data_IF_228937617569
#
_entry.id   IF_228937617569
#
_cell.length_a   1.000
_cell.length_b   1.000
_cell.length_c   1.000
_cell.angle_alpha   90.00
_cell.angle_beta   90.00
_cell.angle_gamma   90.00
#
_symmetry.space_group_name_H-M   'P 1'
#
loop_
_entity.id
_entity.type
_entity.pdbx_description
1 polymer ?
#
# COMPACT_ATOMS: atom_id res chain seq x y z
N UNK A 1 -29.92 48.94 -29.89
CA UNK A 1 -30.58 48.62 -31.48
C UNK A 1 -29.13 48.50 -32.12
N UNK A 2 -29.12 47.02 -32.48
CA UNK A 2 -29.36 46.37 -33.94
C UNK A 2 -27.83 46.07 -34.52
N UNK A 3 -27.04 44.97 -35.11
CA UNK A 3 -27.04 44.07 -35.38
C UNK A 3 -25.87 43.09 -35.70
N UNK A 4 -25.26 41.69 -34.81
CA UNK A 4 -25.73 40.85 -35.69
C UNK A 4 -25.62 40.52 -36.98
N UNK A 5 -24.37 39.88 -37.50
CA UNK A 5 -24.34 38.67 -38.54
C UNK A 5 -22.74 37.65 -38.57
N UNK A 6 -23.02 36.34 -38.38
CA UNK A 6 -22.40 35.32 -38.99
C UNK A 6 -22.85 35.06 -40.20
N UNK A 7 -22.29 34.61 -41.07
CA UNK A 7 -20.91 33.51 -41.39
C UNK A 7 -19.80 33.68 -42.34
N UNK A 8 -19.25 32.39 -42.90
CA UNK A 8 -19.59 30.72 -42.91
C UNK A 8 -18.43 30.23 -42.64
N UNK A 9 -18.47 28.95 -42.27
CA UNK A 9 -17.68 27.83 -42.42
C UNK A 9 -16.73 27.09 -43.51
N UNK A 10 -15.63 26.54 -43.97
CA UNK A 10 -15.40 25.50 -44.41
C UNK A 10 -14.09 25.16 -44.99
N UNK A 11 -13.50 24.03 -45.12
CA UNK A 11 -12.52 23.28 -45.31
C UNK A 11 -11.29 23.35 -44.25
N UNK A 12 -10.65 22.53 -43.81
CA UNK A 12 -10.75 20.86 -44.03
C UNK A 12 -9.22 20.70 -44.77
N UNK A 13 -8.75 19.88 -43.86
CA UNK A 13 -7.45 19.41 -43.59
C UNK A 13 -6.96 18.58 -42.91
N UNK A 14 -6.59 17.37 -42.56
CA UNK A 14 -7.34 15.67 -41.81
C UNK A 14 -6.43 15.37 -40.71
N UNK A 15 -7.21 14.94 -39.91
CA UNK A 15 -6.73 13.87 -39.15
C UNK A 15 -6.32 12.51 -39.68
N UNK A 16 -4.73 11.65 -38.64
CA UNK A 16 -4.74 10.65 -39.31
C UNK A 16 -5.21 9.22 -38.64
N UNK A 17 -6.26 8.85 -39.56
CA UNK A 17 -6.60 7.60 -38.80
C UNK A 17 -5.89 6.20 -39.11
N UNK A 18 -5.38 5.49 -38.03
CA UNK A 18 -4.64 4.34 -38.34
C UNK A 18 -5.98 3.43 -37.69
N UNK A 19 -6.35 2.71 -38.69
CA UNK A 19 -7.32 1.31 -38.79
C UNK A 19 -6.06 0.30 -39.46
N UNK A 20 -5.78 -0.32 -38.59
CA UNK A 20 -4.90 -1.78 -39.17
C UNK A 20 -5.02 -2.39 -37.99
N UNK A 21 -5.35 -3.67 -38.45
CA UNK A 21 -5.19 -5.49 -38.18
C UNK A 21 -5.45 -5.55 -36.74
N UNK A 22 -6.41 -6.62 -36.31
CA UNK A 22 -6.45 -6.98 -35.06
C UNK A 22 -6.18 -8.47 -35.53
N UNK A 23 -5.25 -9.15 -34.38
CA UNK A 23 -5.22 -10.83 -34.70
C UNK A 23 -6.22 -11.77 -33.91
N UNK A 24 -6.78 -12.27 -34.38
CA UNK A 24 -7.97 -13.44 -34.14
C UNK A 24 -7.83 -13.61 -32.25
N UNK A 25 -8.57 -13.90 -31.30
CA UNK A 25 -8.66 -14.60 -30.03
C UNK A 25 -8.25 -15.71 -30.43
N UNK A 26 -6.90 -16.29 -29.70
CA UNK A 26 -6.95 -17.30 -29.52
C UNK A 26 -7.09 -17.70 -27.54
N UNK A 27 -8.17 -18.92 -27.85
CA UNK A 27 -8.65 -19.48 -26.53
C UNK A 27 -7.52 -19.72 -25.41
N UNK A 28 -7.72 -18.90 -24.64
CA UNK A 28 -7.19 -19.02 -22.76
C UNK A 28 -8.05 -20.91 -22.50
N UNK A 29 -7.77 -21.98 -22.84
CA UNK A 29 -7.74 -22.91 -21.39
C UNK A 29 -7.04 -23.62 -20.84
N UNK A 30 -7.27 -23.60 -19.27
CA UNK A 30 -6.38 -23.97 -18.63
C UNK A 30 -5.53 -23.04 -18.12
N UNK A 31 -5.47 -23.11 -16.51
CA UNK A 31 -4.66 -22.31 -15.73
C UNK A 31 -3.49 -23.74 -15.48
N UNK A 32 -2.22 -22.80 -15.55
CA UNK A 32 -0.93 -23.60 -15.56
C UNK A 32 -0.48 -23.76 -13.86
N UNK A 33 0.17 -25.45 -13.70
CA UNK A 33 0.13 -26.03 -12.22
C UNK A 33 1.16 -25.46 -11.40
N UNK A 34 0.64 -25.34 -10.35
CA UNK A 34 2.13 -24.54 -9.80
C UNK A 34 3.11 -25.56 -8.98
N UNK A 35 4.60 -25.14 -9.15
CA UNK A 35 5.72 -26.13 -8.70
C UNK A 35 6.34 -24.96 -8.07
N UNK A 36 6.59 -25.19 -6.56
CA UNK A 36 7.17 -24.17 -5.89
C UNK A 36 8.64 -24.19 -6.11
N UNK A 37 9.14 -23.34 -6.45
CA UNK A 37 10.79 -23.14 -7.15
C UNK A 37 10.85 -22.08 -8.18
N UNK A 38 10.86 -20.54 -8.35
CA UNK A 38 11.74 -19.98 -9.03
C UNK A 38 10.91 -18.65 -8.88
N UNK A 39 11.57 -17.57 -8.55
CA UNK A 39 11.43 -16.11 -8.26
C UNK A 39 11.66 -15.83 -10.13
N UNK A 40 11.05 -14.88 -10.38
CA UNK A 40 10.76 -14.82 -11.59
C UNK A 40 12.40 -13.73 -11.52
N UNK A 41 13.24 -14.25 -12.27
CA UNK A 41 14.30 -13.95 -12.68
C UNK A 41 14.30 -12.77 -14.07
N UNK A 42 14.08 -11.42 -13.80
CA UNK A 42 14.07 -10.24 -14.29
C UNK A 42 15.67 -10.01 -14.99
N UNK A 43 15.93 -9.36 -15.96
CA UNK A 43 18.22 -9.28 -15.96
C UNK A 43 17.85 -7.99 -14.95
N UNK A 44 18.33 -9.01 -14.02
CA UNK A 44 18.83 -7.86 -12.74
C UNK A 44 20.32 -7.44 -13.09
N UNK A 45 20.78 -7.13 -14.13
CA UNK A 45 21.52 -6.60 -14.79
C UNK A 45 21.58 -5.25 -15.88
N UNK A 46 21.28 -3.93 -15.41
CA UNK A 46 21.72 -2.54 -16.31
C UNK A 46 22.38 -3.11 -17.31
N UNK A 47 22.61 -2.70 -18.43
CA UNK A 47 23.80 -3.54 -19.73
C UNK A 47 25.36 -3.11 -19.37
N UNK A 48 25.02 -1.43 -18.42
CA UNK A 48 26.26 -1.13 -18.64
C UNK A 48 27.36 -1.58 -16.81
N UNK A 49 26.50 -1.71 -16.26
CA UNK A 49 27.00 -2.25 -14.66
C UNK A 49 26.94 -3.84 -15.01
N UNK A 50 26.63 -4.57 -16.20
CA UNK A 50 26.60 -6.23 -16.47
C UNK A 50 27.89 -6.41 -16.92
N UNK A 51 27.79 -5.31 -17.79
CA UNK A 51 29.06 -5.14 -18.89
C UNK A 51 30.35 -5.39 -17.52
N UNK A 52 30.56 -3.73 -17.01
CA UNK A 52 31.90 -3.42 -15.79
C UNK A 52 31.90 -4.46 -15.27
N UNK A 53 30.89 -5.23 -14.55
CA UNK A 53 31.01 -6.44 -13.32
C UNK A 53 31.56 -7.43 -13.79
N UNK A 54 31.25 -7.67 -15.75
CA UNK A 54 31.79 -8.66 -16.28
C UNK A 54 33.15 -8.59 -16.03
N UNK A 55 33.58 -7.79 -16.71
CA UNK A 55 35.16 -7.17 -16.76
C UNK A 55 35.79 -7.53 -15.34
N UNK A 56 35.54 -7.18 -14.17
CA UNK A 56 36.03 -7.90 -12.93
C UNK A 56 35.93 -9.12 -12.40
N UNK A 57 34.88 -10.10 -13.53
CA UNK A 57 34.82 -11.09 -12.77
C UNK A 57 35.51 -12.68 -12.97
N UNK A 58 37.27 -12.22 -13.41
CA UNK A 58 38.50 -13.64 -12.64
C UNK A 58 39.18 -12.66 -11.41
N UNK A 59 39.72 -14.38 -11.12
CA UNK A 59 40.36 -14.33 -10.14
C UNK A 59 41.55 -13.05 -10.15
N UNK A 60 41.80 -12.51 -10.92
CA UNK A 60 43.21 -11.55 -11.29
C UNK A 60 42.39 -10.75 -12.11
N UNK A 61 43.36 -9.44 -12.51
CA UNK A 61 42.66 -7.85 -12.68
C UNK A 61 43.86 -7.62 -14.04
N UNK A 62 43.82 -8.47 -15.47
CA UNK A 62 44.42 -7.84 -16.45
C UNK A 62 44.64 -6.14 -16.21
N UNK A 63 46.17 -5.72 -17.04
CA UNK A 63 46.51 -4.44 -16.91
C UNK A 63 45.74 -3.86 -17.95
N UNK A 64 45.75 -4.25 -19.20
CA UNK A 64 44.46 -3.71 -20.18
C UNK A 64 42.72 -3.79 -19.23
N UNK A 65 42.80 -4.50 -18.51
CA UNK A 65 40.79 -4.20 -18.04
C UNK A 65 40.87 -3.35 -16.94
N UNK A 66 42.33 -3.43 -15.92
CA UNK A 66 42.45 -2.20 -14.98
C UNK A 66 42.55 -0.63 -15.47
N UNK A 67 43.02 -0.75 -16.68
CA UNK A 67 43.26 0.79 -17.14
C UNK A 67 41.73 1.09 -17.91
N UNK A 68 40.94 0.48 -18.85
CA UNK A 68 40.02 0.13 -18.50
C UNK A 68 38.78 0.95 -17.63
N UNK A 69 38.71 0.26 -16.57
CA UNK A 69 38.20 0.44 -14.92
C UNK A 69 38.72 1.72 -14.97
N UNK A 70 39.89 2.15 -14.37
CA UNK A 70 40.75 3.20 -13.99
C UNK A 70 40.49 4.82 -14.86
N UNK A 71 39.88 4.36 -16.32
CA UNK A 71 39.30 5.41 -16.80
C UNK A 71 37.32 5.45 -16.60
N UNK A 72 37.31 4.27 -16.86
CA UNK A 72 35.97 4.97 -15.96
C UNK A 72 35.12 5.09 -14.48
N UNK A 73 36.06 5.01 -14.20
CA UNK A 73 35.93 5.93 -12.20
C UNK A 73 35.72 7.47 -12.54
N UNK A 74 35.68 8.37 -13.69
CA UNK A 74 36.02 9.61 -13.46
C UNK A 74 34.47 9.89 -14.82
N UNK A 75 33.90 8.56 -15.36
CA UNK A 75 32.60 9.10 -15.76
C UNK A 75 31.71 9.90 -15.39
N UNK A 76 30.95 10.61 -16.38
CA UNK A 76 30.15 11.53 -15.90
C UNK A 76 28.72 10.62 -15.38
N UNK A 77 28.54 9.56 -16.15
CA UNK A 77 27.28 8.81 -15.54
C UNK A 77 28.01 8.19 -14.48
N UNK A 78 27.44 8.70 -13.10
CA UNK A 78 27.75 8.07 -11.85
C UNK A 78 27.50 6.45 -11.31
N UNK A 79 26.53 5.87 -12.23
CA UNK A 79 26.43 4.51 -11.78
C UNK A 79 27.71 3.57 -12.29
N UNK A 80 28.18 4.32 -13.60
CA UNK A 80 29.23 3.36 -14.22
C UNK A 80 30.66 3.69 -13.63
N UNK A 81 31.00 5.02 -13.27
CA UNK A 81 32.06 5.11 -12.30
C UNK A 81 32.04 5.05 -10.76
N UNK A 82 30.64 4.61 -10.02
CA UNK A 82 30.60 3.63 -8.93
C UNK A 82 30.57 1.94 -9.11
N UNK A 83 30.39 1.56 -10.22
CA UNK A 83 30.36 0.09 -10.77
C UNK A 83 32.11 -0.33 -11.15
N UNK A 84 32.26 0.55 -11.98
CA UNK A 84 34.27 0.57 -11.78
C UNK A 84 34.84 0.81 -10.66
N UNK A 85 34.60 1.37 -9.65
CA UNK A 85 35.49 1.68 -8.64
C UNK A 85 35.01 0.40 -7.56
N UNK A 86 33.73 -0.06 -7.53
CA UNK A 86 33.69 -1.51 -6.59
C UNK A 86 34.33 -2.59 -7.27
N UNK A 87 34.37 -2.84 -8.97
CA UNK A 87 35.49 -3.62 -9.64
C UNK A 87 36.98 -3.92 -9.26
N UNK A 88 37.12 -2.16 -8.89
CA UNK A 88 38.91 -2.13 -8.45
C UNK A 88 39.18 -2.38 -7.33
N UNK A 89 38.36 -2.16 -6.16
CA UNK A 89 38.51 -2.21 -4.62
C UNK A 89 38.45 -3.64 -4.20
N UNK A 90 37.22 -4.80 -5.01
CA UNK A 90 37.65 -6.23 -5.29
C UNK A 90 38.58 -6.73 -5.63
N UNK A 91 39.48 -6.02 -6.32
CA UNK A 91 40.50 -6.51 -6.81
C UNK A 91 41.73 -5.56 -5.94
N UNK A 92 41.57 -5.18 -4.57
CA UNK A 92 42.62 -4.52 -4.18
C UNK A 92 43.18 -2.98 -4.37
N UNK A 93 42.68 -2.65 -5.33
CA UNK A 93 42.74 -1.30 -6.03
C UNK A 93 42.16 -0.02 -4.98
N UNK A 94 43.22 0.65 -4.17
CA UNK A 94 42.33 1.21 -3.13
C UNK A 94 42.67 3.05 -3.62
N UNK A 95 42.07 3.94 -3.40
CA UNK A 95 42.39 5.00 -3.44
C UNK A 95 41.69 5.82 -2.66
N UNK A 96 42.74 6.83 -2.19
CA UNK A 96 42.61 7.68 -1.26
C UNK A 96 41.10 8.92 -1.54
N UNK A 97 39.77 8.48 -0.77
CA UNK A 97 39.13 9.15 -1.07
C UNK A 97 39.27 10.87 -0.37
N UNK A 98 38.94 11.92 -1.66
CA UNK A 98 39.34 13.17 -0.76
C UNK A 98 38.62 13.16 0.45
N UNK A 99 39.14 14.23 1.05
CA UNK A 99 38.22 14.58 2.15
C UNK A 99 37.24 15.37 1.72
N UNK A 100 35.62 15.46 2.16
CA UNK A 100 34.78 15.90 1.88
C UNK A 100 33.97 16.92 3.53
N UNK A 101 33.98 18.02 3.26
CA UNK A 101 33.76 18.68 4.31
C UNK A 101 32.04 18.49 4.11
N UNK A 102 31.31 17.66 5.29
CA UNK A 102 30.13 17.90 5.92
C UNK A 102 29.24 19.01 6.04
N UNK A 103 27.88 19.17 6.33
CA UNK A 103 27.16 19.97 6.64
C UNK A 103 27.21 19.39 8.45
N UNK A 104 27.72 18.38 9.05
CA UNK A 104 27.23 17.75 9.88
C UNK A 104 28.79 17.02 10.47
N UNK A 105 28.99 16.70 11.96
CA UNK A 105 30.04 16.44 12.92
C UNK A 105 29.76 14.59 12.78
N UNK A 106 30.86 14.13 13.10
CA UNK A 106 31.39 12.58 12.96
C UNK A 106 30.18 11.53 13.91
N UNK A 107 29.88 12.47 14.86
CA UNK A 107 29.18 11.86 15.80
C UNK A 107 27.57 11.94 15.42
N UNK A 108 27.06 12.41 14.23
CA UNK A 108 25.46 12.72 13.84
C UNK A 108 25.93 11.44 13.11
N UNK A 109 26.32 11.38 12.47
CA UNK A 109 26.93 10.58 11.06
C UNK A 109 27.05 9.15 11.79
N UNK A 110 27.59 8.69 13.21
CA UNK A 110 27.30 7.47 14.12
C UNK A 110 25.96 7.32 14.45
N UNK A 111 25.47 8.42 14.56
CA UNK A 111 24.04 8.00 15.29
C UNK A 111 22.98 7.64 14.29
N UNK A 112 23.27 8.02 12.89
CA UNK A 112 22.50 7.47 11.75
C UNK A 112 22.83 6.34 11.28
N UNK A 113 23.95 5.80 11.15
CA UNK A 113 24.63 4.16 11.38
C UNK A 113 24.14 3.10 11.74
N UNK A 114 23.84 4.09 13.50
CA UNK A 114 23.40 3.19 14.69
C UNK A 114 22.18 3.10 14.16
N UNK A 115 20.96 3.75 14.25
CA UNK A 115 19.76 4.11 13.56
C UNK A 115 19.90 2.66 12.72
N UNK A 116 20.49 2.80 11.68
CA UNK A 116 20.30 2.09 10.31
C UNK A 116 20.51 0.33 10.60
N UNK A 117 20.73 0.53 11.43
CA UNK A 117 21.60 -0.96 11.82
C UNK A 117 20.62 -1.91 12.34
N UNK A 118 19.36 -1.49 12.07
CA UNK A 118 17.95 -2.97 12.64
C UNK A 118 17.19 -2.27 11.43
N UNK A 119 16.47 -2.97 11.02
CA UNK A 119 14.91 -2.87 9.91
C UNK A 119 14.52 -1.72 10.53
N UNK A 120 14.15 -0.98 9.33
CA UNK A 120 12.98 0.27 9.84
C UNK A 120 11.59 -0.14 9.18
N UNK A 121 11.15 0.55 9.26
CA UNK A 121 9.53 1.26 8.68
C UNK A 121 9.32 2.15 8.42
N UNK A 122 8.79 2.51 7.54
CA UNK A 122 7.58 3.96 7.79
C UNK A 122 6.17 3.36 6.73
N UNK A 123 5.17 4.13 7.57
CA UNK A 123 3.44 4.37 7.66
C UNK A 123 3.23 5.28 7.00
N UNK A 124 2.84 5.46 5.80
CA UNK A 124 2.11 6.36 5.16
C UNK A 124 0.52 6.19 5.17
N UNK A 125 -0.21 6.66 6.13
CA UNK A 125 -1.88 6.55 6.49
C UNK A 125 -2.24 7.90 5.04
N UNK A 126 -2.83 7.51 4.08
CA UNK A 126 -3.67 8.37 3.41
C UNK A 126 -5.27 8.10 3.46
N UNK A 127 -6.09 9.45 2.99
CA UNK A 127 -7.23 8.87 2.76
C UNK A 127 -7.74 7.95 1.69
N UNK A 128 -7.26 6.97 1.22
CA UNK A 128 -7.64 6.00 -0.02
C UNK A 128 -6.90 5.07 0.69
N UNK A 129 -6.68 4.98 2.15
CA UNK A 129 -5.22 3.48 2.91
C UNK A 129 -4.59 3.85 3.17
N UNK A 130 -3.58 3.16 3.62
CA UNK A 130 -2.55 3.24 4.35
C UNK A 130 -1.43 2.46 3.49
N UNK A 131 0.08 3.13 2.97
CA UNK A 131 1.33 2.45 2.17
C UNK A 131 2.47 2.09 3.56
N UNK A 132 2.83 0.94 3.33
CA UNK A 132 3.87 0.40 4.45
C UNK A 132 5.04 0.06 3.63
N UNK A 133 5.63 0.91 4.18
CA UNK A 133 7.31 1.10 3.62
C UNK A 133 8.67 0.73 4.14
N UNK A 134 9.14 -0.47 3.74
CA UNK A 134 10.00 -0.87 4.32
C UNK A 134 11.27 -0.14 3.87
N UNK A 135 11.81 0.29 5.01
CA UNK A 135 13.00 1.45 4.47
C UNK A 135 13.83 0.66 4.25
N UNK A 136 15.01 0.99 2.77
CA UNK A 136 16.24 0.73 2.79
C UNK A 136 17.58 1.10 3.22
N UNK A 137 17.71 1.03 4.51
CA UNK A 137 18.51 1.88 5.68
C UNK A 137 20.65 1.28 5.05
N UNK A 138 20.71 0.41 4.19
CA UNK A 138 21.41 0.14 3.65
C UNK A 138 22.01 0.79 2.14
N UNK A 139 21.17 1.25 1.50
CA UNK A 139 21.19 1.98 0.24
C UNK A 139 21.41 3.68 0.64
N UNK A 140 20.48 4.04 1.59
CA UNK A 140 20.36 5.45 1.59
C UNK A 140 20.07 5.75 3.17
N UNK A 141 20.76 5.60 3.93
CA UNK A 141 20.87 5.60 5.53
C UNK A 141 20.46 6.91 6.32
N UNK A 142 20.99 8.10 5.30
CA UNK A 142 21.12 9.38 5.97
C UNK A 142 19.09 10.19 5.69
N UNK A 143 19.01 9.61 4.17
CA UNK A 143 17.62 9.67 3.29
C UNK A 143 16.60 8.92 4.35
N UNK A 144 16.63 8.19 4.71
CA UNK A 144 16.03 7.31 5.79
C UNK A 144 15.69 7.70 7.30
N UNK A 145 17.14 8.12 7.72
CA UNK A 145 16.71 8.69 9.21
C UNK A 145 15.94 9.75 8.92
N UNK A 146 16.48 10.87 7.90
CA UNK A 146 15.58 12.51 8.14
C UNK A 146 14.17 12.34 7.77
N UNK A 147 13.48 10.81 6.75
CA UNK A 147 12.49 10.74 6.35
C UNK A 147 11.67 10.60 7.84
N UNK A 148 12.52 9.23 8.47
CA UNK A 148 11.56 9.15 9.76
C UNK A 148 11.48 10.27 10.97
N UNK A 149 12.49 11.07 10.79
CA UNK A 149 12.99 12.16 11.50
C UNK A 149 11.34 13.26 11.30
N UNK A 150 11.28 13.32 10.23
CA UNK A 150 10.14 14.10 9.78
C UNK A 150 7.99 13.38 10.22
N UNK A 151 8.49 12.53 9.81
CA UNK A 151 6.99 11.72 10.26
C UNK A 151 7.07 11.41 11.57
N UNK A 152 8.28 11.42 12.74
CA UNK A 152 7.91 11.32 13.75
C UNK A 152 7.57 12.62 14.31
N UNK A 153 7.87 14.27 14.03
CA UNK A 153 7.59 15.35 13.85
C UNK A 153 6.16 15.87 13.32
N UNK A 154 5.53 14.79 12.82
CA UNK A 154 3.94 14.88 12.31
C UNK A 154 4.42 15.72 10.80
N UNK A 155 5.24 15.99 10.28
CA UNK A 155 5.38 17.03 9.29
C UNK A 155 4.69 16.61 8.01
N UNK A 156 4.44 15.15 7.79
CA UNK A 156 3.66 14.91 6.63
C UNK A 156 2.04 14.83 6.77
N UNK A 157 1.86 15.42 7.98
CA UNK A 157 0.33 14.98 8.27
C UNK A 157 -0.48 16.24 7.49
N UNK A 158 -1.42 16.16 6.65
CA UNK A 158 -2.01 17.02 6.17
C UNK A 158 -1.46 17.23 4.86
N UNK A 159 -0.35 16.71 4.36
CA UNK A 159 0.21 16.96 3.28
C UNK A 159 -0.79 16.13 2.19
N UNK A 160 -0.29 16.44 0.94
CA UNK A 160 -0.88 15.94 -0.22
C UNK A 160 0.32 15.15 -1.13
N UNK A 161 -0.56 13.91 -1.79
CA UNK A 161 0.01 13.95 -3.12
C UNK A 161 -0.02 14.51 -4.47
N UNK A 162 0.14 15.68 -4.24
CA UNK A 162 0.23 16.86 -5.59
C UNK A 162 0.85 16.32 -7.12
N UNK A 163 1.48 15.28 -7.24
CA UNK A 163 1.96 14.76 -8.53
C UNK A 163 1.08 12.87 -8.48
N UNK A 164 0.47 12.70 -9.52
CA UNK A 164 -0.05 11.58 -9.85
C UNK A 164 -0.27 11.09 -11.37
N UNK A 165 0.74 9.99 -11.86
CA UNK A 165 1.34 9.90 -13.04
C UNK A 165 1.13 8.39 -13.04
N UNK A 166 -0.38 7.89 -13.92
CA UNK A 166 -0.62 6.63 -13.68
C UNK A 166 0.29 5.35 -14.32
N UNK A 167 1.03 5.57 -14.99
CA UNK A 167 2.06 4.94 -15.68
C UNK A 167 3.33 5.14 -14.95
N UNK A 168 3.57 5.77 -13.92
CA UNK A 168 4.89 6.35 -13.49
C UNK A 168 5.46 6.34 -11.91
N UNK A 169 4.56 6.99 -11.58
CA UNK A 169 5.14 7.71 -10.24
C UNK A 169 3.68 8.46 -9.75
N UNK A 170 3.30 8.17 -8.29
CA UNK A 170 2.88 8.64 -7.07
C UNK A 170 3.75 9.70 -6.50
N UNK A 171 4.07 10.70 -6.14
CA UNK A 171 4.95 11.26 -5.32
C UNK A 171 3.71 12.82 -4.68
N UNK A 172 4.37 13.00 -3.34
CA UNK A 172 3.97 13.81 -2.65
C UNK A 172 4.79 14.38 -1.18
N UNK A 173 4.39 14.62 0.15
CA UNK A 173 5.66 15.05 1.07
C UNK A 173 6.02 16.65 0.81
N UNK A 174 5.43 17.26 -0.37
CA UNK A 174 5.66 18.74 -0.41
C UNK A 174 4.64 19.76 0.74
N UNK A 175 5.19 20.43 1.80
CA UNK A 175 4.23 21.81 2.50
C UNK A 175 3.73 22.23 1.52
N UNK A 176 4.06 23.16 0.55
CA UNK A 176 3.58 23.71 -0.45
C UNK A 176 2.47 23.22 -1.77
N UNK A 177 2.66 21.55 -1.86
CA UNK A 177 1.91 20.99 -2.99
C UNK A 177 1.81 21.31 -4.45
N UNK A 178 3.14 22.41 -4.55
CA UNK A 178 3.17 22.79 -5.93
C UNK A 178 4.45 21.86 -6.03
N UNK A 179 5.04 21.27 -5.80
CA UNK A 179 6.05 20.68 -6.02
C UNK A 179 7.52 21.18 -5.44
N UNK A 180 7.54 22.59 -5.61
CA UNK A 180 8.85 23.43 -4.97
C UNK A 180 9.15 23.28 -3.44
N UNK A 181 8.26 23.11 -2.79
CA UNK A 181 8.46 23.12 -1.07
C UNK A 181 9.25 21.99 -0.64
N UNK A 182 9.49 21.95 0.72
CA UNK A 182 10.56 21.15 0.85
C UNK A 182 10.76 21.80 2.84
N UNK A 183 11.33 20.51 3.58
CA UNK A 183 11.50 20.41 4.84
C UNK A 183 12.11 21.62 5.76
N UNK A 184 12.40 22.73 4.83
CA UNK A 184 13.55 24.05 5.25
C UNK A 184 14.84 23.37 5.32
N UNK A 185 15.44 22.15 4.82
CA UNK A 185 16.91 21.40 4.97
C UNK A 185 16.53 20.95 3.31
N UNK A 186 18.32 20.60 2.80
CA UNK A 186 18.27 19.88 1.68
C UNK A 186 18.98 18.12 1.93
N UNK A 187 19.69 17.47 1.46
CA UNK A 187 20.22 16.41 2.14
C UNK A 187 21.17 15.80 0.34
N UNK A 188 22.19 15.45 0.67
CA UNK A 188 23.10 14.89 -0.27
C UNK A 188 22.72 13.54 -0.81
N UNK A 189 23.08 13.28 -2.02
CA UNK A 189 22.30 12.05 -2.76
C UNK A 189 22.78 11.05 -2.22
N UNK A 190 21.96 10.36 -1.83
CA UNK A 190 22.33 8.83 -1.21
C UNK A 190 21.93 7.60 -2.84
N UNK A 191 22.69 7.94 -4.13
CA UNK A 191 22.50 7.41 -5.35
C UNK A 191 23.01 5.58 -4.97
N UNK A 192 20.83 5.21 -5.77
CA UNK A 192 21.26 3.71 -5.20
C UNK A 192 21.50 3.48 -6.61
N UNK A 193 21.97 1.75 -6.79
CA UNK A 193 21.95 1.18 -7.78
C UNK A 193 20.90 -0.21 -7.36
N UNK A 194 20.22 0.37 -6.60
CA UNK A 194 19.27 -0.69 -6.41
C UNK A 194 18.27 -0.22 -7.59
N UNK A 195 17.34 -1.34 -8.05
CA UNK A 195 16.37 -1.16 -9.39
C UNK A 195 15.05 -0.65 -8.58
N UNK A 196 14.73 0.26 -10.02
CA UNK A 196 13.35 1.20 -9.17
C UNK A 196 12.39 -0.07 -9.97
N UNK A 197 11.88 -1.06 -9.30
CA UNK A 197 10.61 -1.82 -9.52
C UNK A 197 9.35 -1.13 -9.16
N UNK A 198 7.99 -1.84 -9.56
CA UNK A 198 6.91 -1.27 -8.99
C UNK A 198 7.00 -1.39 -8.06
N UNK A 199 6.40 -0.12 -7.13
CA UNK A 199 6.37 -0.37 -5.13
C UNK A 199 7.62 0.30 -5.02
N UNK A 200 8.66 0.51 -5.15
CA UNK A 200 9.60 0.77 -5.00
C UNK A 200 9.86 2.62 -4.95
N UNK A 201 10.31 3.08 -3.93
CA UNK A 201 10.01 4.18 -2.63
C UNK A 201 11.45 5.21 -3.27
N UNK A 202 11.65 6.22 -3.56
CA UNK A 202 12.58 7.17 -3.71
C UNK A 202 12.42 8.98 -3.22
N UNK A 203 13.14 9.46 -3.11
CA UNK A 203 13.64 10.92 -2.81
C UNK A 203 13.16 11.67 -4.36
N UNK A 204 12.23 12.66 -4.40
CA UNK A 204 12.54 13.43 -5.28
C UNK A 204 13.33 14.47 -5.12
N UNK A 205 14.08 14.93 -6.04
CA UNK A 205 15.08 15.90 -6.25
C UNK A 205 14.43 16.66 -7.39
N UNK A 206 15.49 17.79 -7.12
CA UNK A 206 15.10 19.17 -8.21
C UNK A 206 16.93 19.30 -9.12
N UNK A 207 17.96 18.33 -8.98
CA UNK A 207 18.85 18.44 -9.51
C UNK A 207 19.70 17.41 -8.42
N UNK A 208 21.05 18.05 -8.48
CA UNK A 208 22.05 16.95 -7.62
C UNK A 208 22.18 17.30 -6.08
N UNK A 209 22.12 16.98 -5.14
CA UNK A 209 21.96 17.15 -3.72
C UNK A 209 21.04 18.07 -3.49
N UNK A 210 19.55 18.16 -3.79
CA UNK A 210 18.25 18.42 -3.66
C UNK A 210 17.56 17.98 -2.94
N UNK A 211 17.77 16.68 -2.20
CA UNK A 211 16.44 16.17 -1.91
C UNK A 211 16.32 16.71 -0.79
N UNK A 212 14.83 16.77 -0.10
CA UNK A 212 14.40 17.12 1.25
C UNK A 212 13.06 16.32 1.47
N UNK A 213 11.93 16.61 1.50
CA UNK A 213 10.67 15.49 2.43
C UNK A 213 10.18 15.13 1.08
N UNK A 214 10.18 14.99 -0.30
CA UNK A 214 9.18 14.95 -1.28
C UNK A 214 9.68 13.36 -1.17
N UNK A 215 8.49 12.76 -1.22
CA UNK A 215 9.15 10.95 -1.74
C UNK A 215 7.58 10.68 -2.72
N UNK A 216 8.35 9.48 -3.63
CA UNK A 216 8.18 8.97 -4.66
C UNK A 216 7.51 7.53 -4.81
N UNK A 217 6.33 7.26 -5.10
CA UNK A 217 6.36 5.92 -5.04
C UNK A 217 6.34 5.47 -6.66
N UNK A 218 7.09 3.96 -7.58
CA UNK A 218 6.86 3.87 -8.43
C UNK A 218 6.04 3.15 -8.82
N UNK A 219 4.77 3.69 -9.65
CA UNK A 219 3.66 2.34 -10.04
C UNK A 219 3.81 0.86 -11.01
N UNK A 220 5.27 1.63 -11.69
CA UNK A 220 5.56 0.56 -12.71
C UNK A 220 6.78 0.58 -12.46
N UNK A 221 7.83 -0.23 -13.31
CA UNK A 221 9.21 -0.78 -13.55
C UNK A 221 9.92 0.80 -14.04
N UNK A 222 10.81 1.17 -13.02
CA UNK A 222 11.44 2.62 -14.10
C UNK A 222 13.06 2.26 -13.66
N UNK A 223 13.64 2.05 -14.94
CA UNK A 223 15.20 1.45 -14.90
C UNK A 223 15.87 2.75 -14.98
N UNK A 224 15.05 3.90 -15.95
CA UNK A 224 16.06 5.57 -15.51
C UNK A 224 16.21 6.29 -14.57
N UNK A 225 15.63 5.63 -13.77
CA UNK A 225 15.87 6.17 -12.50
C UNK A 225 17.11 5.49 -11.55
N UNK A 226 17.25 4.90 -12.30
CA UNK A 226 18.81 3.91 -11.46
C UNK A 226 19.60 4.98 -11.22
N UNK A 227 20.29 4.99 -9.93
CA UNK A 227 21.16 6.39 -9.78
C UNK A 227 21.20 7.06 -10.14
N UNK A 228 20.08 7.74 -10.21
CA UNK A 228 19.87 9.12 -10.42
C UNK A 228 18.84 10.18 -9.23
N UNK A 229 18.33 8.88 -7.98
CA UNK A 229 17.27 9.07 -7.25
C UNK A 229 18.09 8.24 -5.89
N UNK A 230 17.54 8.63 -4.67
CA UNK A 230 17.49 7.69 -3.84
C UNK A 230 16.96 6.86 -3.28
N UNK A 231 17.16 5.72 -3.36
CA UNK A 231 16.33 4.56 -3.00
C UNK A 231 15.87 4.67 -0.98
N UNK A 232 14.99 4.72 -1.63
CA UNK A 232 14.49 4.75 0.54
C UNK A 232 13.75 3.63 0.83
N UNK A 233 12.87 2.49 -0.01
CA UNK A 233 12.37 1.58 0.75
C UNK A 233 11.89 1.14 -0.64
N UNK A 234 11.09 0.05 -0.11
CA UNK A 234 9.69 -0.76 -1.04
C UNK A 234 8.06 -0.93 -0.65
N UNK A 235 7.69 -0.83 -0.73
CA UNK A 235 5.76 -0.69 -0.77
C UNK A 235 5.70 -2.42 -0.42
N UNK A 236 6.16 -2.57 0.80
CA UNK A 236 5.85 -4.08 1.79
C UNK A 236 4.33 -4.35 1.59
N UNK A 237 3.44 -3.10 1.90
CA UNK A 237 1.87 -3.62 1.74
C UNK A 237 1.36 -2.38 1.43
N UNK A 238 0.16 -2.36 0.79
CA UNK A 238 -0.74 -1.30 0.15
C UNK A 238 -0.63 -0.98 -0.83
N UNK A 239 0.09 -1.25 -1.98
CA UNK A 239 0.81 -1.55 -3.34
C UNK A 239 -0.74 -0.87 -4.17
N UNK A 240 -1.53 -1.41 -4.11
CA UNK A 240 -2.92 -1.26 -4.46
C UNK A 240 -3.36 0.27 -3.75
N UNK A 241 -3.26 0.92 -3.26
CA UNK A 241 -3.83 2.10 -2.63
C UNK A 241 -2.41 2.88 -3.02
N UNK A 242 -1.41 3.16 -3.64
CA UNK A 242 -0.25 3.37 -4.22
C UNK A 242 -1.02 3.63 -5.83
N UNK A 243 -1.28 2.73 -5.98
CA UNK A 243 -2.21 3.10 -7.94
C UNK A 243 -3.33 3.45 -7.73
N UNK A 244 -4.22 3.96 -6.37
CA UNK A 244 -5.47 4.50 -6.68
C UNK A 244 -5.49 6.06 -6.28
N UNK A 245 -4.29 6.43 -5.63
CA UNK A 245 -4.10 7.64 -5.48
C UNK A 245 -4.25 8.40 -6.58
N UNK A 246 -4.60 9.52 -5.69
CA UNK A 246 -5.24 10.67 -6.76
C UNK A 246 -4.65 12.31 -6.67
N UNK A 247 -4.38 13.05 -7.16
CA UNK A 247 -4.15 14.39 -6.97
C UNK A 247 -4.84 15.35 -5.95
N UNK A 248 -4.12 15.58 -5.50
CA UNK A 248 -4.98 16.71 -3.46
C UNK A 248 -5.19 15.18 -2.72
N UNK A 249 -4.81 13.96 -2.64
CA UNK A 249 -5.40 13.10 -1.91
C UNK A 249 -4.04 13.33 -0.58
N UNK A 250 -4.83 13.35 0.46
CA UNK A 250 -4.32 14.01 1.59
C UNK A 250 -3.70 12.81 2.50
N UNK A 251 -2.39 12.85 2.94
CA UNK A 251 -1.21 11.64 3.80
C UNK A 251 -2.46 12.42 5.52
N UNK A 252 -2.88 11.11 5.60
CA UNK A 252 -3.72 11.73 7.20
C UNK A 252 -2.58 12.04 8.26
N UNK A 253 -1.75 10.63 8.97
CA UNK A 253 -0.51 10.84 9.08
C UNK A 253 0.88 10.19 8.67
N UNK A 254 2.01 9.87 8.98
CA UNK A 254 3.23 9.44 8.77
C UNK A 254 3.82 8.69 10.15
N UNK A 255 3.76 7.30 10.27
CA UNK A 255 4.68 7.01 11.66
C UNK A 255 6.11 6.05 11.12
N UNK A 256 7.02 6.47 11.99
CA UNK A 256 8.09 5.41 11.09
C UNK A 256 8.23 3.95 13.10
N UNK A 257 9.45 3.63 12.78
CA UNK A 257 9.48 2.41 13.41
C UNK A 257 10.72 1.59 13.58
N UNK A 258 10.76 1.09 14.73
CA UNK A 258 12.44 -0.11 14.42
C UNK A 258 11.70 -1.72 14.49
N UNK A 259 12.15 -2.36 13.48
CA UNK A 259 11.74 -4.43 13.87
C UNK A 259 10.86 -3.98 12.84
N UNK A 260 10.16 -5.77 13.04
CA UNK A 260 9.27 -6.08 11.55
C UNK A 260 8.10 -4.98 11.32
N UNK A 261 7.87 -5.28 10.22
CA UNK A 261 6.64 -4.53 9.38
C UNK A 261 5.42 -4.74 10.56
N UNK A 262 4.84 -3.53 10.95
CA UNK A 262 3.44 -3.35 11.43
C UNK A 262 2.12 -4.95 10.50
N UNK A 263 1.57 -5.32 11.11
CA UNK A 263 0.23 -6.69 10.29
C UNK A 263 -0.31 -5.52 10.01
N UNK A 264 -0.57 -5.21 8.54
CA UNK A 264 -1.33 -4.30 8.39
C UNK A 264 -2.78 -4.75 7.67
N UNK A 265 -3.87 -3.92 8.23
CA UNK A 265 -5.06 -4.39 7.96
C UNK A 265 -5.96 -3.71 6.88
N UNK A 266 -6.48 -4.49 5.70
CA UNK A 266 -6.87 -3.34 5.18
C UNK A 266 -8.04 -2.44 5.37
N UNK A 267 -7.81 -0.80 5.09
CA UNK A 267 -9.46 -0.29 5.51
C UNK A 267 -10.17 0.14 4.17
N UNK A 268 -11.52 -0.32 4.22
CA UNK A 268 -12.47 -0.31 3.43
C UNK A 268 -13.49 0.64 3.19
N UNK A 269 -14.10 0.74 2.05
CA UNK A 269 -15.12 1.68 2.14
C UNK A 269 -15.80 1.60 1.17
N UNK A 270 -17.64 1.74 1.48
CA UNK A 270 -18.05 1.99 0.76
C UNK A 270 -18.85 0.39 0.72
N UNK A 271 -19.63 -0.06 -0.46
CA UNK A 271 -19.95 -1.41 -0.33
C UNK A 271 -19.21 -2.59 -0.74
N UNK A 272 -18.59 -3.76 0.41
CA UNK A 272 -18.02 -4.33 0.63
C UNK A 272 -18.38 -5.92 -0.31
N UNK A 273 -18.00 -6.16 -1.37
CA UNK A 273 -17.98 -7.72 -2.30
C UNK A 273 -17.05 -8.58 -0.89
N UNK A 274 -17.89 -9.76 -0.58
CA UNK A 274 -17.15 -10.46 0.43
C UNK A 274 -16.25 -11.32 -0.11
N UNK A 275 -15.79 -11.64 -1.39
CA UNK A 275 -14.90 -12.27 -2.45
C UNK A 275 -13.19 -11.25 -2.56
N UNK A 276 -13.78 -9.73 -1.48
CA UNK A 276 -12.53 -8.71 -1.89
C UNK A 276 -11.58 -9.48 0.02
N UNK A 277 -12.28 -9.99 0.59
CA UNK A 277 -12.02 -10.00 2.25
C UNK A 277 -11.24 -11.44 1.57
N UNK A 278 -11.25 -12.68 0.57
CA UNK A 278 -10.59 -13.41 0.49
C UNK A 278 -9.17 -13.22 0.09
N UNK A 279 -9.40 -12.05 -0.96
CA UNK A 279 -8.39 -12.10 -1.68
C UNK A 279 -7.50 -10.73 -0.83
N UNK A 280 -7.81 -10.02 0.15
CA UNK A 280 -7.07 -9.27 0.89
C UNK A 280 -6.40 -9.95 2.22
N UNK A 281 -7.65 -10.44 2.07
CA UNK A 281 -6.33 -11.01 4.01
C UNK A 281 -6.77 -12.99 4.25
N UNK A 282 -6.07 -13.36 3.09
CA UNK A 282 -5.34 -14.97 3.10
C UNK A 282 -6.05 -15.57 4.66
N UNK A 283 -6.57 -16.54 4.26
CA UNK A 283 -7.01 -17.74 5.53
C UNK A 283 -7.84 -17.04 6.51
N UNK A 284 -8.38 -15.79 6.34
CA UNK A 284 -9.85 -15.27 7.44
C UNK A 284 -11.08 -16.05 7.83
N UNK A 285 -11.32 -17.26 6.15
CA UNK A 285 -11.91 -18.73 6.78
C UNK A 285 -11.50 -19.47 7.97
N UNK A 286 -10.12 -19.49 8.16
CA UNK A 286 -9.82 -20.35 9.29
C UNK A 286 -9.81 -20.21 10.50
N UNK A 287 -10.15 -18.56 10.75
CA UNK A 287 -10.56 -17.88 11.99
C UNK A 287 -11.75 -18.53 12.11
N UNK A 288 -13.10 -18.48 11.32
CA UNK A 288 -14.20 -18.65 11.37
C UNK A 288 -14.22 -20.52 11.55
N UNK A 289 -13.75 -21.16 10.62
CA UNK A 289 -13.87 -22.64 10.99
C UNK A 289 -13.13 -22.97 12.35
N UNK A 290 -12.32 -22.61 13.50
CA UNK A 290 -12.20 -22.43 14.79
C UNK A 290 -13.47 -22.21 15.61
N UNK A 291 -14.24 -21.39 15.35
CA UNK A 291 -15.93 -21.15 16.04
C UNK A 291 -16.38 -21.77 16.18
N UNK A 292 -17.21 -22.70 17.01
CA UNK A 292 -18.40 -23.52 17.35
C UNK A 292 -19.65 -22.90 17.89
N UNK A 293 -20.67 -22.72 17.19
CA UNK A 293 -21.57 -22.25 17.56
C UNK A 293 -22.33 -22.55 18.47
N UNK A 294 -23.90 -22.44 19.44
CA UNK A 294 -24.05 -23.58 20.00
C UNK A 294 -25.37 -23.82 19.37
N UNK A 295 -25.48 -25.29 19.32
CA UNK A 295 -26.63 -25.68 18.42
C UNK A 295 -28.30 -24.98 19.62
N UNK A 296 -28.27 -24.89 20.84
CA UNK A 296 -29.47 -24.62 21.28
C UNK A 296 -29.96 -23.47 21.04
N UNK A 297 -28.97 -21.93 20.22
CA UNK A 297 -29.11 -21.02 19.84
C UNK A 297 -29.38 -21.56 18.43
N UNK A 298 -28.98 -22.39 17.64
CA UNK A 298 -29.36 -22.33 16.46
C UNK A 298 -30.80 -22.97 15.63
N UNK A 299 -30.88 -23.41 16.49
CA UNK A 299 -32.36 -24.02 16.65
C UNK A 299 -33.45 -23.20 16.57
N UNK A 300 -33.64 -22.41 17.78
CA UNK A 300 -34.27 -21.47 17.93
C UNK A 300 -33.90 -20.20 16.72
N UNK A 301 -32.85 -20.05 16.14
CA UNK A 301 -33.15 -19.52 15.46
C UNK A 301 -33.36 -20.17 13.65
N UNK A 302 -33.39 -21.22 13.41
CA UNK A 302 -34.01 -21.78 12.73
C UNK A 302 -35.36 -21.94 12.79
N UNK A 303 -36.08 -22.12 13.96
CA UNK A 303 -37.86 -21.40 14.12
C UNK A 303 -38.34 -20.05 13.71
N UNK A 304 -37.45 -18.97 13.67
CA UNK A 304 -37.70 -17.76 12.82
C UNK A 304 -39.19 -18.10 12.17
N UNK A 305 -39.94 -17.24 11.91
CA UNK A 305 -41.32 -17.29 10.97
C UNK A 305 -41.00 -16.29 10.13
N UNK A 306 -39.88 -15.30 10.43
CA UNK A 306 -39.65 -13.66 9.66
C UNK A 306 -38.15 -14.13 9.17
N UNK A 307 -37.89 -13.22 7.80
CA UNK A 307 -37.01 -12.92 7.46
C UNK A 307 -36.10 -11.74 7.78
N UNK A 308 -35.12 -11.95 8.12
CA UNK A 308 -34.31 -10.84 8.46
C UNK A 308 -33.22 -10.12 7.55
N UNK A 309 -32.99 -8.91 7.44
CA UNK A 309 -31.72 -8.38 6.88
C UNK A 309 -30.83 -8.47 7.64
N UNK A 310 -29.43 -8.73 7.49
CA UNK A 310 -28.25 -8.51 7.82
C UNK A 310 -27.31 -7.14 7.06
N UNK A 311 -27.01 -6.42 8.12
CA UNK A 311 -26.13 -4.94 7.39
C UNK A 311 -24.79 -5.17 8.73
N UNK A 312 -23.68 -5.26 8.05
CA UNK A 312 -22.21 -4.99 8.81
C UNK A 312 -21.57 -3.57 8.30
N UNK A 313 -21.62 -2.73 9.42
CA UNK A 313 -20.23 -1.54 9.47
C UNK A 313 -19.24 -2.29 10.00
N UNK A 314 -18.15 -2.05 8.95
CA UNK A 314 -16.89 -2.47 9.17
C UNK A 314 -15.65 -1.51 8.24
N UNK A 315 -14.91 -0.97 8.89
CA UNK A 315 -13.74 -0.16 8.34
C UNK A 315 -12.63 -0.32 8.07
N UNK A 316 -11.86 -1.35 9.35
CA UNK A 316 -10.89 -1.96 9.46
C UNK A 316 -10.73 -3.14 9.45
N UNK A 317 -9.81 -4.04 9.24
CA UNK A 317 -10.07 -5.54 10.04
C UNK A 317 -9.52 -5.50 11.46
N UNK A 318 -9.71 -4.69 12.32
CA UNK A 318 -9.35 -4.66 13.18
C UNK A 318 -9.30 -6.20 14.12
N UNK A 319 -8.86 -6.35 15.31
CA UNK A 319 -8.73 -7.50 16.33
C UNK A 319 -10.51 -7.58 16.66
N UNK A 320 -11.22 -6.55 16.71
CA UNK A 320 -12.98 -7.44 17.10
C UNK A 320 -13.21 -7.68 15.80
N UNK A 321 -12.96 -6.84 14.46
CA UNK A 321 -13.24 -7.28 12.96
C UNK A 321 -12.82 -8.82 12.66
N UNK A 322 -12.01 -9.34 13.08
CA UNK A 322 -10.83 -10.22 12.71
C UNK A 322 -11.65 -11.56 13.49
N UNK A 323 -12.39 -11.03 14.72
CA UNK A 323 -12.88 -11.95 16.04
C UNK A 323 -14.41 -12.08 15.11
N UNK A 324 -15.48 -10.88 15.27
CA UNK A 324 -16.75 -11.40 15.36
C UNK A 324 -17.03 -11.69 13.71
N UNK A 325 -16.46 -11.44 12.62
CA UNK A 325 -16.98 -11.62 11.40
C UNK A 325 -16.85 -12.94 10.88
N UNK A 326 -15.73 -13.70 11.46
CA UNK A 326 -15.78 -15.07 11.45
C UNK A 326 -16.54 -15.54 11.78
N UNK A 327 -17.02 -15.44 12.74
CA UNK A 327 -18.25 -15.56 13.99
C UNK A 327 -19.40 -16.02 13.67
N UNK A 328 -19.57 -14.55 13.16
CA UNK A 328 -21.23 -14.84 12.11
C UNK A 328 -21.19 -15.16 11.12
N UNK A 329 -20.16 -15.54 10.18
CA UNK A 329 -20.21 -16.44 9.30
C UNK A 329 -20.12 -17.89 9.37
N UNK A 330 -19.23 -18.64 10.54
CA UNK A 330 -19.44 -19.73 11.16
C UNK A 330 -21.17 -20.07 11.73
N UNK A 331 -21.59 -19.31 12.22
CA UNK A 331 -23.17 -18.82 12.61
C UNK A 331 -24.19 -19.59 11.37
N UNK A 332 -23.53 -18.30 9.85
CA UNK A 332 -24.66 -18.46 9.34
C UNK A 332 -24.55 -19.85 8.32
N UNK A 333 -23.33 -20.15 8.04
CA UNK A 333 -22.91 -21.81 7.59
C UNK A 333 -23.59 -22.71 8.52
N UNK A 334 -23.33 -22.73 9.59
CA UNK A 334 -24.22 -24.14 10.71
C UNK A 334 -25.42 -23.49 10.15
N UNK A 335 -26.15 -22.70 9.84
CA UNK A 335 -27.60 -22.68 9.64
C UNK A 335 -27.99 -22.93 8.53
N UNK A 336 -27.04 -22.62 7.04
CA UNK A 336 -27.60 -23.29 6.09
C UNK A 336 -28.81 -22.49 5.76
N UNK A 337 -29.55 -23.60 4.88
CA UNK A 337 -31.17 -23.03 4.21
C UNK A 337 -32.01 -23.16 4.87
N UNK A 338 -31.55 -23.44 6.41
CA UNK A 338 -32.67 -22.94 7.41
C UNK A 338 -32.34 -21.34 8.47
N UNK A 339 -31.39 -20.93 7.61
CA UNK A 339 -31.03 -19.07 8.07
C UNK A 339 -32.00 -18.42 7.88
N UNK A 340 -32.88 -17.90 9.03
CA UNK A 340 -33.47 -16.35 9.21
C UNK A 340 -33.36 -15.00 8.00
N UNK A 341 -32.03 -15.58 8.29
CA UNK A 341 -31.10 -14.13 7.68
C UNK A 341 -30.92 -14.27 6.74
N UNK A 342 -30.48 -12.90 5.26
CA UNK A 342 -30.37 -12.62 4.38
C UNK A 342 -28.94 -12.39 4.64
N UNK A 343 -27.97 -13.04 3.60
CA UNK A 343 -26.59 -12.88 3.36
C UNK A 343 -26.15 -10.91 3.71
N UNK A 344 -25.23 -11.57 4.53
CA UNK A 344 -25.04 -9.95 4.97
C UNK A 344 -23.91 -9.00 4.05
N UNK A 345 -24.97 -7.92 4.01
CA UNK A 345 -24.41 -6.74 3.16
C UNK A 345 -23.14 -6.12 3.76
N UNK A 346 -21.93 -6.25 3.32
CA UNK A 346 -20.17 -5.48 4.30
C UNK A 346 -20.59 -4.16 3.86
N UNK A 347 -20.59 -3.37 5.07
CA UNK A 347 -20.26 -1.85 4.69
C UNK A 347 -19.08 -1.33 4.81
N UNK A 348 -18.28 -1.00 4.03
CA UNK A 348 -16.73 -0.25 4.17
C UNK A 348 -17.07 1.33 4.98
N UNK A 349 -16.58 1.61 6.65
CA UNK A 349 -16.58 2.70 6.86
C UNK A 349 -15.10 3.43 6.95
N UNK A 350 -14.80 4.78 7.16
CA UNK A 350 -13.83 5.21 6.97
C UNK A 350 -13.27 5.32 8.20
N UNK A 351 -11.63 6.24 8.93
CA UNK A 351 -11.57 6.00 10.32
C UNK A 351 -12.37 6.45 11.16
N UNK A 352 -12.98 7.77 10.88
CA UNK A 352 -13.86 8.48 11.46
C UNK A 352 -15.27 7.62 11.63
N UNK A 353 -15.18 6.50 11.17
CA UNK A 353 -16.71 5.34 11.20
C UNK A 353 -17.51 6.13 10.61
N UNK A 354 -17.36 6.85 9.25
CA UNK A 354 -18.16 7.70 9.05
C UNK A 354 -18.81 6.66 7.46
N UNK A 355 -20.17 6.21 7.76
CA UNK A 355 -20.61 5.73 6.48
C UNK A 355 -21.75 6.47 5.48
N UNK A 356 -21.13 6.14 4.92
CA UNK A 356 -22.31 7.23 3.30
C UNK A 356 -23.55 6.60 3.56
N UNK A 357 -24.49 7.60 4.52
CA UNK A 357 -25.94 7.76 4.61
C UNK A 357 -26.56 6.47 3.64
N UNK A 358 -26.62 6.84 2.10
CA UNK A 358 -27.02 5.91 1.30
C UNK A 358 -26.84 4.62 1.43
N UNK A 359 -25.80 4.33 2.04
CA UNK A 359 -25.32 2.63 2.00
C UNK A 359 -25.43 1.97 3.36
N UNK A 360 -25.92 2.91 4.49
CA UNK A 360 -25.76 2.45 5.65
C UNK A 360 -26.23 3.49 6.43
N UNK A 361 -28.23 3.18 6.41
CA UNK A 361 -28.90 4.37 6.86
C UNK A 361 -29.77 4.02 8.37
N UNK A 362 -28.60 3.71 9.08
CA UNK A 362 -28.68 3.16 10.41
C UNK A 362 -28.50 4.67 11.58
N UNK A 363 -27.89 5.43 11.53
CA UNK A 363 -27.19 6.17 12.06
C UNK A 363 -25.48 6.01 12.18
N UNK A 364 -24.81 6.82 12.64
CA UNK A 364 -23.72 6.87 12.82
C UNK A 364 -22.94 5.29 13.53
N UNK A 365 -21.59 5.09 13.31
CA UNK A 365 -21.01 3.98 13.76
C UNK A 365 -19.95 4.13 14.63
N UNK A 366 -20.13 3.70 16.30
CA UNK A 366 -19.50 4.12 17.27
C UNK A 366 -18.42 3.33 17.62
N UNK A 367 -18.47 1.92 17.22
CA UNK A 367 -17.60 0.99 16.56
C UNK A 367 -17.25 0.20 15.95
N UNK A 368 -16.59 -0.42 15.20
CA UNK A 368 -16.75 -2.29 13.99
C UNK A 368 -15.90 -2.97 14.93
N UNK A 369 -16.70 -4.28 13.93
CA UNK A 369 -18.05 -4.35 13.28
C UNK A 369 -19.38 -4.33 14.01
N UNK A 370 -20.14 -3.07 13.61
CA UNK A 370 -21.20 -3.41 13.85
C UNK A 370 -22.22 -3.91 13.36
N UNK A 371 -23.00 -4.88 13.67
CA UNK A 371 -23.66 -6.12 13.34
C UNK A 371 -25.42 -5.15 13.02
N UNK A 372 -25.81 -4.83 12.38
CA UNK A 372 -27.20 -4.55 12.70
C UNK A 372 -28.45 -5.32 11.88
N UNK A 373 -29.18 -5.81 12.98
CA UNK A 373 -30.22 -6.86 12.25
C UNK A 373 -31.87 -5.94 11.71
N UNK A 374 -32.35 -6.46 10.48
CA UNK A 374 -33.33 -5.52 9.82
C UNK A 374 -34.35 -6.14 10.20
N UNK A 375 -35.65 -5.72 9.87
CA UNK A 375 -37.19 -6.46 9.58
C UNK A 375 -38.24 -5.37 8.35
N UNK A 376 -38.17 -6.27 7.45
CA UNK A 376 -38.65 -5.27 6.62
C UNK A 376 -37.85 -3.79 6.19
N UNK A 377 -36.60 -4.17 6.28
CA UNK A 377 -36.15 -2.97 5.91
C UNK A 377 -35.43 -1.45 7.59
N UNK A 378 -36.45 -1.73 8.17
CA UNK A 378 -36.40 -1.30 9.17
C UNK A 378 -35.42 -1.98 10.60
N UNK A 379 -34.65 -1.16 11.28
CA UNK A 379 -33.75 -2.11 12.30
C UNK A 379 -34.29 -2.07 13.48
N UNK A 380 -34.02 -3.52 13.70
CA UNK A 380 -34.97 -4.25 15.12
C UNK A 380 -33.74 -4.35 15.82
N UNK A 381 -32.41 -4.37 15.72
CA UNK A 381 -31.10 -4.48 17.36
C UNK A 381 -30.25 -4.64 16.18
N UNK A 382 -28.90 -4.15 17.08
CA UNK A 382 -27.43 -4.01 16.56
C UNK A 382 -26.72 -5.05 17.64
N UNK A 383 -25.81 -5.41 17.34
CA UNK A 383 -24.63 -6.58 17.71
C UNK A 383 -23.15 -4.78 17.46
N UNK A 384 -23.03 -4.55 18.79
CA UNK A 384 -21.71 -3.31 18.56
C UNK A 384 -20.35 -3.80 19.05
N UNK A 385 -19.48 -4.31 17.86
CA UNK A 385 -18.11 -4.41 18.80
C UNK A 385 -18.10 -5.85 18.97
N UNK A 386 -18.46 -5.86 20.40
CA UNK A 386 -18.60 -7.84 20.45
C UNK A 386 -19.92 -7.95 21.33
N UNK A 387 -20.33 -9.44 21.07
CA UNK A 387 -21.57 -9.64 21.62
C UNK A 387 -21.79 -9.71 23.27
N UNK A 388 -22.94 -8.86 23.98
CA UNK A 388 -23.08 -8.97 25.27
C UNK A 388 -22.92 -9.90 26.14
N UNK A 389 -23.15 -11.49 25.35
CA UNK A 389 -23.67 -12.49 26.23
C UNK A 389 -22.35 -12.96 25.85
N UNK A 390 -21.07 -12.74 25.09
CA UNK A 390 -20.14 -13.17 24.26
C UNK A 390 -20.30 -14.44 23.07
N UNK A 391 -21.23 -14.62 22.68
CA UNK A 391 -21.98 -15.20 21.75
C UNK A 391 -22.48 -14.47 20.85
N UNK A 392 -22.10 -14.72 19.37
CA UNK A 392 -22.67 -13.78 18.37
C UNK A 392 -24.45 -14.45 18.03
N UNK A 393 -24.45 -15.93 18.44
CA UNK A 393 -25.42 -16.50 18.02
C UNK A 393 -26.82 -16.01 19.33
N UNK A 394 -26.48 -16.03 20.21
CA UNK A 394 -27.15 -16.20 21.76
C UNK A 394 -27.88 -14.16 21.51
N UNK A 395 -26.74 -13.24 21.00
CA UNK A 395 -27.18 -11.85 20.96
C UNK A 395 -28.10 -12.03 19.60
N UNK A 396 -28.40 -12.81 18.52
CA UNK A 396 -28.71 -12.72 17.86
C UNK A 396 -30.26 -13.04 17.80
N UNK A 397 -30.45 -14.00 18.76
CA UNK A 397 -31.33 -14.87 19.45
C UNK A 397 -32.22 -13.62 20.13
N UNK A 398 -31.53 -12.74 21.20
CA UNK A 398 -31.93 -11.76 21.74
C UNK A 398 -32.62 -10.48 21.12
N UNK A 399 -31.94 -10.60 20.27
CA UNK A 399 -32.83 -9.48 19.08
C UNK A 399 -33.54 -9.76 18.37
N UNK A 400 -33.91 -11.28 17.94
CA UNK A 400 -34.98 -11.33 17.60
C UNK A 400 -36.42 -11.92 18.50
N UNK A 401 -35.93 -12.13 19.62
CA UNK A 401 -36.72 -12.70 20.65
C UNK A 401 -38.30 -12.57 20.80
N UNK A 402 -37.75 -10.57 20.98
CA UNK A 402 -39.76 -9.98 20.95
C UNK A 402 -40.59 -9.72 19.82
N UNK A 403 -39.64 -10.12 18.85
CA UNK A 403 -40.20 -9.99 17.43
C UNK A 403 -41.15 -11.60 17.22
N UNK A 404 -39.84 -12.76 17.50
CA UNK A 404 -40.84 -14.09 17.25
C UNK A 404 -41.19 -14.64 18.21
N UNK A 405 -41.37 -13.89 19.46
CA UNK A 405 -42.28 -14.48 20.84
C UNK A 405 -41.43 -15.30 22.08
N UNK A 406 -39.92 -15.21 21.71
CA UNK A 406 -39.10 -16.39 22.29
C UNK A 406 -38.54 -16.03 23.50
N UNK A 407 -39.35 -17.22 25.06
CA UNK A 407 -38.93 -17.17 26.03
C UNK A 407 -37.14 -17.38 25.66
N UNK A 408 -36.23 -16.14 26.25
CA UNK A 408 -34.91 -16.14 26.17
C UNK A 408 -34.02 -16.53 27.70
N UNK A 409 -33.55 -17.64 27.98
CA UNK A 409 -33.28 -17.50 29.55
C UNK A 409 -32.21 -16.02 29.71
N UNK A 410 -32.73 -15.72 30.81
CA UNK A 410 -31.90 -14.66 31.69
C UNK A 410 -30.57 -15.18 31.90
N UNK A 411 -29.20 -14.86 31.13
CA UNK A 411 -28.17 -15.22 31.93
C UNK A 411 -27.52 -14.65 32.60
#
# INVERSE_FOLDING_TARGET
MSRGTTPPCARGSPRPSWRGAWPRCGRWDRPPRTSPRSSPRWPTRWPKCGLIGALGAGKGLPDGTRAVLEGLTGSPDPVVARAAWQVLAAHGVSRPLPEVKTGEDPAFYREVLRWASSPRWLEVVTVRGTLQIALDTASAPLACFRLAALADKKFFDGLTFHRVEPDFVVQGGDPRGDGWGGPGFVMRDELALTPFAAGAVGIALSGPDTGGSQLFVTLTPRPHLLGRYPHVGTVAAGFGVATRLRVGDRILAAHTGAGPLPTHFPVWYGLLDPARLDREIPGWHEEAAAYRPQEKWLDLLRSAKLRYGLMVAMGTWCSDSRTQIPRLQAVLAALGKGSPFDAPRLVGVDRSKAADPALYPFGPVDLVPTIVVTAGGAEVGRIVETPKSGRIEEDLVRILAPIEGWEVPVG
#
